data_IF_497191444972
#
_entry.id   IF_497191444972
#
_cell.length_a   1.000
_cell.length_b   1.000
_cell.length_c   1.000
_cell.angle_alpha   90.00
_cell.angle_beta   90.00
_cell.angle_gamma   90.00
#
_symmetry.space_group_name_H-M   'P 1'
#
loop_
_entity.id
_entity.type
_entity.pdbx_description
1 polymer ?
#
# COMPACT_ATOMS: atom_id res chain seq x y z
N UNK A 1 11.35 -13.51 -5.36
CA UNK A 1 10.52 -12.83 -7.01
C UNK A 1 9.37 -13.69 -7.49
N UNK A 2 8.80 -12.66 -8.27
CA UNK A 2 7.57 -12.99 -8.72
C UNK A 2 7.79 -13.16 -10.47
N UNK A 3 7.50 -14.15 -11.00
CA UNK A 3 8.41 -14.51 -12.27
C UNK A 3 6.84 -14.70 -13.30
N UNK A 4 6.96 -14.61 -14.55
CA UNK A 4 5.99 -15.31 -15.41
C UNK A 4 5.78 -16.47 -15.24
N UNK A 5 5.33 -17.49 -16.77
CA UNK A 5 4.99 -18.54 -16.40
C UNK A 5 6.08 -19.06 -16.88
N UNK A 6 7.32 -18.44 -17.88
CA UNK A 6 8.68 -18.72 -18.59
C UNK A 6 9.60 -18.97 -17.53
N UNK A 7 9.12 -18.43 -16.55
CA UNK A 7 10.61 -18.17 -15.63
C UNK A 7 11.15 -16.87 -15.64
N UNK A 8 10.68 -15.88 -16.37
CA UNK A 8 11.22 -14.55 -16.80
C UNK A 8 10.52 -13.18 -15.93
N UNK A 9 11.14 -12.03 -15.93
CA UNK A 9 10.17 -10.80 -15.81
C UNK A 9 9.30 -10.77 -15.89
N UNK A 10 8.35 -10.50 -14.80
CA UNK A 10 7.15 -10.26 -15.28
C UNK A 10 6.57 -9.20 -15.91
N UNK A 11 5.53 -8.95 -17.05
CA UNK A 11 5.09 -7.64 -17.49
C UNK A 11 4.44 -6.96 -16.81
N UNK A 12 4.72 -5.97 -16.45
CA UNK A 12 3.49 -5.01 -15.30
C UNK A 12 2.23 -4.81 -15.89
N UNK A 13 2.64 -4.34 -17.22
CA UNK A 13 0.78 -4.40 -18.01
C UNK A 13 -0.31 -5.85 -17.95
N UNK A 14 0.90 -6.83 -17.65
CA UNK A 14 0.00 -8.00 -17.55
C UNK A 14 -0.63 -8.25 -16.00
N UNK A 15 0.05 -7.47 -14.83
CA UNK A 15 -0.03 -7.57 -13.65
C UNK A 15 -0.88 -6.41 -13.22
N UNK A 16 -1.23 -5.43 -13.67
CA UNK A 16 -2.05 -3.99 -14.09
C UNK A 16 -3.62 -4.63 -14.38
N UNK A 17 -3.16 -5.58 -15.68
CA UNK A 17 -4.28 -6.37 -16.15
C UNK A 17 -5.31 -7.17 -15.12
N UNK A 18 -4.67 -8.49 -14.11
CA UNK A 18 -5.00 -8.94 -13.55
C UNK A 18 -5.67 -8.70 -12.45
N UNK A 19 -4.66 -7.08 -11.63
CA UNK A 19 -5.38 -6.52 -10.75
C UNK A 19 -6.43 -5.63 -11.22
N UNK A 20 -7.07 -5.02 -12.22
CA UNK A 20 -8.00 -4.63 -12.85
C UNK A 20 -9.51 -5.83 -12.16
N UNK A 21 -9.14 -6.80 -13.67
CA UNK A 21 -9.78 -8.13 -13.04
C UNK A 21 -10.75 -8.41 -11.30
N UNK A 22 -9.46 -8.42 -10.92
CA UNK A 22 -9.81 -9.07 -9.38
C UNK A 22 -10.43 -8.05 -8.33
N UNK A 23 -10.19 -6.38 -8.81
CA UNK A 23 -10.76 -5.54 -8.20
C UNK A 23 -12.69 -5.16 -8.63
N UNK A 24 -12.43 -5.61 -10.31
CA UNK A 24 -13.75 -5.47 -10.78
C UNK A 24 -14.79 -6.62 -10.45
N UNK A 25 -14.09 -7.69 -9.74
CA UNK A 25 -14.89 -9.25 -9.49
C UNK A 25 -15.19 -8.87 -7.84
N UNK A 26 -14.49 -8.24 -7.39
CA UNK A 26 -14.77 -7.79 -6.17
C UNK A 26 -15.35 -6.69 -5.77
N UNK A 27 -15.78 -5.82 -6.39
CA UNK A 27 -16.45 -4.87 -6.52
C UNK A 27 -16.30 -3.59 -5.23
N UNK A 28 -14.70 -3.58 -5.61
CA UNK A 28 -13.84 -2.61 -5.10
C UNK A 28 -13.38 -1.20 -6.07
N UNK A 29 -14.13 -0.41 -6.01
CA UNK A 29 -13.88 0.78 -6.96
C UNK A 29 -12.52 1.71 -5.92
N UNK A 30 -11.78 2.64 -6.98
CA UNK A 30 -11.01 3.13 -6.51
C UNK A 30 -8.99 2.31 -5.67
N UNK A 31 -9.60 1.17 -5.68
CA UNK A 31 -8.54 0.44 -4.80
C UNK A 31 -7.41 0.30 -6.26
N UNK A 32 -6.05 0.89 -5.54
CA UNK A 32 -4.67 1.02 -6.10
C UNK A 32 -3.52 0.65 -5.50
N UNK A 33 -2.38 0.30 -6.14
CA UNK A 33 -1.30 -0.06 -5.30
C UNK A 33 -0.96 0.76 -4.13
N UNK A 34 -1.11 2.29 -3.90
CA UNK A 34 -0.37 3.05 -3.69
C UNK A 34 -1.94 3.01 -2.18
N UNK A 35 -3.34 2.55 -2.19
CA UNK A 35 -3.94 2.11 -1.73
C UNK A 35 -3.82 1.29 -0.61
N UNK A 36 -3.40 -0.24 -1.17
CA UNK A 36 -2.88 -1.16 -0.53
C UNK A 36 -1.84 -0.73 0.47
N UNK A 37 -0.73 0.11 -0.25
CA UNK A 37 0.66 0.90 0.71
C UNK A 37 0.04 1.52 2.02
N UNK A 38 -0.82 1.92 1.27
CA UNK A 38 -1.08 2.97 2.41
C UNK A 38 -1.99 2.19 3.77
N UNK A 39 -3.21 1.23 2.86
CA UNK A 39 -3.61 -0.16 3.98
C UNK A 39 -2.37 -0.80 5.67
N UNK A 40 -1.33 -1.02 4.95
CA UNK A 40 -0.83 -1.61 5.75
C UNK A 40 -0.23 -0.31 6.30
N UNK A 41 0.10 0.26 6.51
CA UNK A 41 0.79 1.51 7.22
C UNK A 41 -0.27 1.99 8.38
N UNK A 42 -1.38 1.84 8.10
CA UNK A 42 -2.61 2.15 8.97
C UNK A 42 -2.72 0.92 9.85
N UNK A 43 -2.39 -0.15 9.24
CA UNK A 43 -3.04 -1.48 10.20
C UNK A 43 -1.41 -1.49 11.27
N UNK A 44 -0.14 -1.06 11.00
CA UNK A 44 0.78 -1.01 11.70
C UNK A 44 0.61 0.44 12.80
N UNK A 45 0.07 1.49 12.41
CA UNK A 45 -0.17 2.93 12.84
C UNK A 45 -1.58 2.35 14.22
N UNK A 46 -2.58 1.26 13.56
CA UNK A 46 -3.51 0.96 14.55
C UNK A 46 -2.64 0.14 15.47
N UNK A 47 -1.74 -0.72 15.53
CA UNK A 47 -1.07 -1.45 16.41
C UNK A 47 0.38 -0.93 17.30
N UNK A 48 0.17 0.62 17.37
CA UNK A 48 1.17 1.64 17.87
C UNK A 48 2.21 1.31 17.57
N UNK A 49 2.84 0.59 16.21
CA UNK A 49 4.06 0.99 15.65
C UNK A 49 4.85 1.92 15.45
N UNK A 50 6.36 2.33 15.61
CA UNK A 50 7.24 3.44 15.51
C UNK A 50 6.49 4.14 14.25
N UNK A 51 6.37 5.16 14.08
CA UNK A 51 6.34 5.89 12.49
C UNK A 51 7.28 5.65 12.14
N UNK A 52 8.66 5.68 12.46
CA UNK A 52 9.64 5.70 11.88
C UNK A 52 9.89 4.16 11.32
N UNK A 53 9.70 3.14 12.02
CA UNK A 53 9.40 1.91 11.41
C UNK A 53 8.77 1.59 10.70
N UNK A 54 7.60 2.17 10.59
CA UNK A 54 6.28 2.23 9.68
C UNK A 54 7.11 3.03 8.01
N UNK A 55 7.71 4.07 8.17
CA UNK A 55 8.16 4.55 7.27
C UNK A 55 9.30 4.17 6.71
N UNK A 56 10.41 3.32 7.24
CA UNK A 56 11.33 2.35 7.24
C UNK A 56 10.89 1.10 5.89
N UNK A 57 9.83 0.40 6.56
CA UNK A 57 8.78 -0.48 6.08
C UNK A 57 8.32 -0.44 4.82
N UNK A 58 8.05 1.39 4.87
CA UNK A 58 7.35 1.48 3.75
C UNK A 58 8.70 2.04 2.49
N UNK A 59 9.83 2.38 3.28
CA UNK A 59 10.92 2.61 2.27
C UNK A 59 10.64 4.01 2.01
N UNK A 60 10.32 5.05 3.07
CA UNK A 60 9.86 6.76 2.71
C UNK A 60 11.66 7.07 3.10
N UNK A 61 11.93 7.75 2.31
CA UNK A 61 13.32 8.56 2.25
C UNK A 61 12.81 9.51 2.99
N UNK A 62 12.02 10.12 3.59
CA UNK A 62 11.35 11.53 4.52
C UNK A 62 10.78 10.28 5.55
N UNK A 63 10.99 10.60 7.17
CA UNK A 63 9.90 10.17 7.89
C UNK A 63 8.46 11.23 7.81
N UNK A 64 8.83 11.98 7.47
CA UNK A 64 7.41 13.55 6.98
C UNK A 64 6.96 13.03 6.05
N UNK A 65 6.78 11.95 5.44
CA UNK A 65 5.70 11.82 4.11
C UNK A 65 4.75 10.83 4.85
N UNK A 66 5.18 9.52 5.90
CA UNK A 66 4.33 9.04 6.78
C UNK A 66 3.83 9.70 7.35
N UNK A 67 4.06 10.75 8.30
CA UNK A 67 3.11 11.97 8.82
C UNK A 67 2.57 12.36 8.12
N UNK A 68 2.22 13.76 7.52
CA UNK A 68 1.84 13.68 6.40
C UNK A 68 0.46 13.63 5.69
N UNK A 69 0.75 11.98 5.47
CA UNK A 69 -0.80 11.58 5.20
C UNK A 69 -1.59 10.48 6.34
N UNK A 70 -0.85 10.63 7.55
CA UNK A 70 -1.05 9.84 8.35
C UNK A 70 -1.66 10.26 9.95
N UNK A 71 -1.15 11.47 10.31
CA UNK A 71 -1.43 11.98 11.22
C UNK A 71 -3.07 12.68 11.46
N UNK A 72 -3.39 13.16 9.99
CA UNK A 72 -5.17 13.57 9.80
C UNK A 72 -6.27 12.81 10.73
N UNK A 73 -5.68 11.51 10.79
CA UNK A 73 -7.05 10.62 11.24
C UNK A 73 -7.08 10.19 12.87
N UNK A 74 -6.23 10.40 13.29
CA UNK A 74 -6.50 10.88 15.11
C UNK A 74 -6.93 12.25 15.17
N UNK A 75 -6.85 13.03 14.21
CA UNK A 75 -7.87 14.67 14.89
C UNK A 75 -9.10 14.46 14.75
N UNK A 76 -9.51 13.32 14.19
CA UNK A 76 -11.13 13.19 14.15
C UNK A 76 -11.77 12.35 14.72
N UNK A 77 -10.99 11.49 15.65
CA UNK A 77 -11.45 10.38 16.56
C UNK A 77 -11.41 10.41 17.93
N UNK A 78 -11.84 11.88 18.11
CA UNK A 78 -12.24 12.88 19.65
C UNK A 78 -13.56 13.35 19.42
#
# INVERSE_FOLDING_TARGET
MFPDSLGGWRDPSNVRRVWRRVRDDAGIQGLVSHTLRKTVASFLDDDAVPTRKISDQLGHSRVSMTQDHYLGRRLTDR
#
